data_IF_106926947472
#
_entry.id   IF_106926947472
#
_cell.length_a   1.000
_cell.length_b   1.000
_cell.length_c   1.000
_cell.angle_alpha   90.00
_cell.angle_beta   90.00
_cell.angle_gamma   90.00
#
_symmetry.space_group_name_H-M   'P 1'
#
loop_
_entity.id
_entity.type
_entity.pdbx_description
1 polymer ?
#
# COMPACT_ATOMS: atom_id res chain seq x y z
N UNK A 1 69.87 12.05 16.58
CA UNK A 1 68.48 11.05 16.10
C UNK A 1 67.60 11.22 17.44
N UNK A 2 66.28 11.97 17.30
CA UNK A 2 65.26 11.97 18.36
C UNK A 2 64.62 10.30 18.00
N UNK A 3 64.55 9.68 18.71
CA UNK A 3 63.76 8.35 18.93
C UNK A 3 62.52 9.01 19.19
N UNK A 4 61.44 8.77 17.94
CA UNK A 4 59.99 9.14 18.40
C UNK A 4 59.26 8.55 18.79
N UNK A 5 58.94 8.04 20.42
CA UNK A 5 58.11 7.58 21.27
C UNK A 5 56.78 7.71 20.30
N UNK A 6 56.27 5.85 19.60
CA UNK A 6 55.26 5.48 19.27
C UNK A 6 54.28 5.45 20.55
N UNK A 7 53.32 6.30 21.09
CA UNK A 7 52.55 5.73 21.78
C UNK A 7 51.58 4.69 21.42
N UNK A 8 52.16 3.93 22.41
CA UNK A 8 50.78 2.34 22.26
C UNK A 8 49.81 3.28 22.19
N UNK A 9 48.65 2.38 21.47
CA UNK A 9 47.18 2.88 21.56
C UNK A 9 46.56 3.02 22.57
N UNK A 10 46.08 3.62 23.48
CA UNK A 10 45.57 3.40 24.66
C UNK A 10 44.54 2.32 24.74
N UNK A 11 44.46 1.00 25.27
CA UNK A 11 43.54 0.55 25.69
C UNK A 11 42.32 1.11 26.23
N UNK A 12 41.32 1.54 25.45
CA UNK A 12 39.82 1.75 26.11
C UNK A 12 39.62 0.59 27.63
N UNK A 13 39.28 1.55 28.18
CA UNK A 13 39.14 0.58 29.85
C UNK A 13 37.78 0.40 29.36
N UNK A 14 37.36 -0.98 29.84
CA UNK A 14 35.96 -1.37 30.16
C UNK A 14 35.23 -0.47 30.20
N UNK A 15 34.77 0.28 30.96
CA UNK A 15 34.04 2.08 31.23
C UNK A 15 34.19 2.67 30.14
N UNK A 16 34.88 2.37 28.85
CA UNK A 16 35.16 3.61 28.14
C UNK A 16 33.78 3.10 26.50
N UNK A 17 33.24 1.87 26.75
CA UNK A 17 32.92 0.98 25.65
C UNK A 17 30.84 1.32 26.10
N UNK A 18 30.46 1.47 24.79
CA UNK A 18 29.46 2.08 24.70
C UNK A 18 28.23 1.06 25.08
N UNK A 19 27.08 1.29 25.53
CA UNK A 19 26.05 0.58 25.56
C UNK A 19 25.14 0.60 24.47
N UNK A 20 24.88 -0.26 23.63
CA UNK A 20 23.31 0.29 22.44
C UNK A 20 22.39 0.25 23.09
N UNK A 21 20.85 0.56 22.96
CA UNK A 21 19.71 0.79 23.76
C UNK A 21 18.91 0.53 22.48
N UNK A 22 18.12 -0.76 22.41
CA UNK A 22 17.51 -1.05 21.28
C UNK A 22 15.77 -1.13 22.48
N UNK A 23 14.81 -0.73 21.74
CA UNK A 23 13.40 -0.54 22.11
C UNK A 23 12.91 -1.91 21.62
N UNK A 24 12.38 -2.70 21.97
CA UNK A 24 11.60 -3.60 21.32
C UNK A 24 9.56 -3.12 21.77
N UNK A 25 9.47 -2.80 21.49
CA UNK A 25 8.22 -1.84 22.05
C UNK A 25 7.25 -2.36 20.99
N UNK A 26 6.08 -2.34 20.95
CA UNK A 26 4.54 -2.61 20.73
C UNK A 26 4.55 -3.74 19.59
N UNK A 27 4.03 -4.11 18.41
CA UNK A 27 4.19 -5.31 17.58
C UNK A 27 5.36 -5.71 16.76
N UNK A 28 5.91 -7.17 16.95
CA UNK A 28 6.73 -7.26 15.68
C UNK A 28 6.38 -7.29 14.61
N UNK A 29 7.60 -6.46 13.83
CA UNK A 29 7.39 -6.89 12.41
C UNK A 29 8.46 -7.11 11.47
N UNK A 30 8.72 -7.31 10.49
CA UNK A 30 9.98 -7.23 9.39
C UNK A 30 10.70 -6.05 9.24
N UNK A 31 10.32 -4.96 10.05
CA UNK A 31 11.52 -4.18 9.75
C UNK A 31 11.94 -3.78 10.90
N UNK A 32 11.56 -4.68 12.30
CA UNK A 32 12.13 -4.23 13.20
C UNK A 32 13.62 -5.73 13.31
N UNK A 33 13.46 -6.60 12.44
CA UNK A 33 14.49 -7.28 12.30
C UNK A 33 15.94 -6.95 11.62
N UNK A 34 15.75 -6.13 10.78
CA UNK A 34 16.98 -5.29 9.93
C UNK A 34 17.46 -4.17 10.97
N UNK A 35 16.49 -3.98 12.13
CA UNK A 35 16.77 -2.61 12.66
C UNK A 35 18.08 -2.98 14.04
N UNK A 36 17.21 -4.55 14.35
CA UNK A 36 17.99 -5.35 15.11
C UNK A 36 19.27 -5.47 14.69
N UNK A 37 19.80 -6.34 13.63
CA UNK A 37 20.39 -6.76 12.39
C UNK A 37 21.93 -5.58 12.35
N UNK A 38 21.29 -4.02 12.05
CA UNK A 38 21.99 -3.28 11.59
C UNK A 38 22.92 -2.48 13.47
N UNK A 39 21.92 -2.98 14.08
CA UNK A 39 22.63 -2.36 15.56
C UNK A 39 23.53 -3.20 16.49
N UNK A 40 23.36 -4.93 16.38
CA UNK A 40 24.34 -5.09 16.96
C UNK A 40 25.55 -5.47 16.13
N UNK A 41 25.42 -5.14 14.53
CA UNK A 41 26.19 -5.03 13.57
C UNK A 41 27.39 -3.51 14.17
N UNK A 42 26.36 -2.78 14.28
CA UNK A 42 27.06 -1.47 14.90
C UNK A 42 28.18 -1.35 16.46
N UNK A 43 27.21 -2.10 17.22
CA UNK A 43 27.92 -2.44 18.23
C UNK A 43 29.36 -3.31 18.19
N UNK A 44 28.80 -3.99 17.16
CA UNK A 44 30.22 -5.13 17.03
C UNK A 44 31.77 -4.58 16.96
N UNK A 45 31.14 -3.70 14.94
CA UNK A 45 32.06 -2.16 14.94
C UNK A 45 32.89 -1.49 15.73
N UNK A 46 31.66 -0.64 16.89
CA UNK A 46 32.22 -0.37 17.57
C UNK A 46 32.67 -0.94 19.08
N UNK A 47 33.26 -2.15 19.13
CA UNK A 47 33.61 -2.84 20.06
C UNK A 47 32.61 -2.33 21.47
N UNK A 48 31.25 -2.59 21.49
CA UNK A 48 29.93 -2.16 22.44
C UNK A 48 30.73 -2.93 23.82
N UNK A 49 30.55 -2.77 24.92
CA UNK A 49 30.13 -3.23 26.12
C UNK A 49 28.86 -4.13 26.32
N UNK A 50 27.61 -3.70 25.54
CA UNK A 50 26.52 -4.57 25.69
C UNK A 50 25.69 -3.91 24.75
N UNK A 51 24.48 -4.51 24.00
CA UNK A 51 23.43 -4.65 23.63
C UNK A 51 22.28 -4.61 24.61
N UNK A 52 21.38 -3.98 24.78
CA UNK A 52 20.43 -3.95 26.47
C UNK A 52 19.08 -3.52 25.11
N UNK A 53 18.16 -4.73 25.67
CA UNK A 53 17.09 -4.84 24.69
C UNK A 53 15.76 -4.58 25.49
N UNK A 54 14.83 -3.34 25.33
CA UNK A 54 14.15 -2.97 26.46
C UNK A 54 12.89 -3.85 25.51
N UNK A 55 12.22 -4.62 26.22
CA UNK A 55 11.19 -4.81 26.15
C UNK A 55 9.87 -4.83 26.84
N UNK A 56 8.83 -4.09 26.08
CA UNK A 56 7.21 -4.37 26.11
C UNK A 56 6.72 -4.54 25.15
N UNK A 57 6.51 -5.86 24.88
CA UNK A 57 5.24 -6.04 23.84
C UNK A 57 4.36 -7.52 23.95
N UNK A 58 3.22 -7.47 22.92
CA UNK A 58 2.19 -8.19 22.97
C UNK A 58 2.67 -9.42 21.76
N UNK A 59 3.68 -9.34 21.12
CA UNK A 59 4.20 -10.31 20.35
C UNK A 59 4.14 -9.86 18.89
N UNK A 60 4.00 -10.69 17.73
CA UNK A 60 4.00 -10.23 16.30
C UNK A 60 4.37 -11.58 15.78
N UNK A 61 4.99 -11.21 14.22
CA UNK A 61 5.32 -12.21 12.85
C UNK A 61 5.90 -13.19 13.74
N UNK A 62 5.95 -14.23 13.38
CA UNK A 62 6.91 -15.39 13.42
C UNK A 62 7.87 -15.07 12.69
N UNK A 63 8.26 -14.94 11.38
CA UNK A 63 9.26 -14.47 10.47
C UNK A 63 9.98 -13.77 10.64
N UNK A 64 9.61 -12.61 11.48
CA UNK A 64 10.33 -11.61 11.96
C UNK A 64 11.03 -11.48 12.90
N UNK A 65 10.45 -12.87 14.49
CA UNK A 65 11.06 -13.23 15.37
C UNK A 65 12.17 -14.13 15.18
N UNK A 66 12.04 -15.00 14.08
CA UNK A 66 12.67 -16.02 13.79
C UNK A 66 14.16 -15.52 13.65
N UNK A 67 14.09 -14.80 12.34
CA UNK A 67 15.32 -13.50 12.23
C UNK A 67 15.95 -13.03 13.24
N UNK A 68 15.37 -12.40 14.12
CA UNK A 68 15.96 -11.42 15.61
C UNK A 68 16.38 -12.47 16.58
N UNK A 69 15.35 -13.48 16.15
CA UNK A 69 16.46 -14.61 17.51
C UNK A 69 17.90 -15.23 16.74
N UNK A 70 17.93 -15.58 15.74
CA UNK A 70 19.15 -16.06 14.94
C UNK A 70 20.01 -15.10 15.07
N UNK A 71 19.94 -13.43 14.60
CA UNK A 71 20.56 -12.42 15.00
C UNK A 71 21.29 -12.42 16.35
N UNK A 72 20.41 -12.82 17.32
CA UNK A 72 20.85 -12.64 18.67
C UNK A 72 21.63 -13.71 18.64
N UNK A 73 21.52 -14.83 18.72
CA UNK A 73 22.29 -15.84 18.71
C UNK A 73 23.64 -15.68 17.95
N UNK A 74 23.61 -15.02 17.20
CA UNK A 74 25.27 -14.99 16.12
C UNK A 74 25.78 -14.05 16.97
N UNK A 75 24.88 -12.95 17.66
CA UNK A 75 25.90 -11.84 18.05
C UNK A 75 27.04 -12.05 18.88
N UNK A 76 28.13 -11.22 18.59
CA UNK A 76 29.62 -11.33 19.13
C UNK A 76 29.56 -10.58 20.39
N UNK A 77 28.39 -9.31 20.29
CA UNK A 77 28.67 -8.46 21.36
C UNK A 77 27.72 -9.19 22.74
N UNK A 78 28.14 -8.99 23.94
CA UNK A 78 27.17 -9.41 25.19
C UNK A 78 25.70 -8.86 24.99
N UNK A 79 24.17 -9.77 24.57
CA UNK A 79 22.65 -9.10 24.81
C UNK A 79 22.35 -9.25 25.89
N UNK A 80 21.90 -8.42 26.65
CA UNK A 80 20.77 -8.45 27.74
C UNK A 80 19.73 -7.51 27.38
N UNK A 81 18.47 -8.68 27.81
CA UNK A 81 16.99 -8.89 27.62
C UNK A 81 16.30 -7.67 28.81
N UNK A 82 15.86 -6.68 28.89
CA UNK A 82 15.22 -6.21 29.94
C UNK A 82 13.65 -6.25 29.59
N UNK A 83 13.24 -6.95 30.29
CA UNK A 83 11.57 -6.95 30.81
C UNK A 83 10.99 -5.78 31.31
N UNK A 84 10.37 -4.80 30.45
CA UNK A 84 9.61 -3.92 31.77
C UNK A 84 8.45 -4.37 32.40
N UNK A 85 7.55 -4.81 30.78
CA UNK A 85 6.51 -5.34 31.28
C UNK A 85 5.78 -6.17 30.99
N UNK A 86 5.62 -6.80 29.79
CA UNK A 86 5.48 -7.80 28.91
C UNK A 86 6.50 -8.35 27.57
N UNK A 87 6.72 -9.28 28.06
CA UNK A 87 7.51 -10.59 26.63
C UNK A 87 7.03 -11.56 26.27
N UNK A 88 5.31 -11.22 25.84
CA UNK A 88 4.65 -11.80 25.12
C UNK A 88 5.01 -12.30 23.56
N UNK A 89 4.58 -14.36 23.72
CA UNK A 89 4.73 -14.67 22.53
C UNK A 89 6.30 -14.49 21.76
N UNK A 90 6.37 -13.52 21.06
CA UNK A 90 7.61 -13.45 19.87
C UNK A 90 8.56 -12.40 21.06
N UNK A 91 8.06 -12.04 21.90
CA UNK A 91 8.95 -11.16 22.84
C UNK A 91 9.76 -11.97 24.12
N UNK A 92 9.10 -12.93 24.12
CA UNK A 92 9.40 -14.58 24.80
C UNK A 92 10.50 -14.84 24.24
N UNK A 93 10.61 -15.20 23.06
CA UNK A 93 11.47 -15.66 22.12
C UNK A 93 12.46 -14.63 22.47
N UNK A 94 12.49 -13.50 21.73
CA UNK A 94 13.53 -12.62 21.63
C UNK A 94 14.33 -12.76 23.46
N UNK A 95 13.69 -12.50 24.36
CA UNK A 95 14.30 -12.44 25.74
C UNK A 95 14.97 -13.53 26.00
N UNK A 96 14.54 -15.02 25.59
CA UNK A 96 15.24 -16.05 25.27
C UNK A 96 16.44 -15.89 24.46
N UNK A 97 16.62 -15.25 23.64
CA UNK A 97 17.76 -15.63 22.82
C UNK A 97 18.69 -14.58 23.28
N UNK A 98 18.56 -13.71 24.63
CA UNK A 98 19.38 -12.80 24.28
C UNK A 98 20.26 -13.56 26.04
N UNK A 99 21.27 -13.14 26.34
CA UNK A 99 22.29 -13.93 27.15
C UNK A 99 22.27 -13.59 28.67
N UNK A 100 21.35 -12.46 28.67
CA UNK A 100 21.42 -12.42 30.29
C UNK A 100 20.09 -11.71 29.66
N UNK A 101 18.94 -11.84 31.04
CA UNK A 101 17.35 -11.39 31.06
C UNK A 101 16.89 -11.34 32.75
N UNK A 102 17.19 -9.59 32.59
CA UNK A 102 16.77 -8.87 33.87
C UNK A 102 14.74 -8.80 33.48
N UNK A 103 14.36 -9.06 34.50
CA UNK A 103 12.58 -8.42 34.60
C UNK A 103 12.53 -7.19 35.82
N UNK A 104 11.67 -6.60 35.89
CA UNK A 104 11.12 -5.47 36.76
C UNK A 104 10.13 -6.21 37.91
N UNK A 105 9.90 -5.69 38.58
CA UNK A 105 8.61 -6.22 39.32
C UNK A 105 7.39 -5.98 38.91
N UNK A 106 6.62 -7.61 38.54
CA UNK A 106 5.70 -7.32 37.85
C UNK A 106 5.62 -7.50 36.43
N UNK A 107 6.79 -7.74 35.95
CA UNK A 107 6.75 -8.11 34.45
C UNK A 107 6.36 -9.53 34.68
N UNK A 108 5.84 -9.98 33.11
CA UNK A 108 5.83 -11.06 32.69
C UNK A 108 6.60 -12.01 31.46
N UNK A 109 6.74 -13.21 31.15
CA UNK A 109 7.47 -13.79 30.15
C UNK A 109 6.46 -15.01 30.11
N UNK A 110 6.20 -15.30 28.47
CA UNK A 110 5.85 -16.53 28.24
C UNK A 110 4.51 -16.65 27.02
N UNK A 111 3.45 -16.86 27.08
CA UNK A 111 2.35 -17.27 26.27
C UNK A 111 3.06 -17.24 24.44
N UNK A 112 3.70 -18.34 24.21
CA UNK A 112 4.27 -18.26 23.05
C UNK A 112 3.19 -19.12 22.36
N UNK A 113 2.21 -19.70 22.40
CA UNK A 113 1.07 -20.54 21.21
C UNK A 113 1.25 -19.79 20.01
N UNK A 114 1.78 -20.27 19.21
CA UNK A 114 1.72 -19.67 17.34
C UNK A 114 -0.20 -19.83 17.18
N UNK A 115 -0.21 -18.18 16.43
CA UNK A 115 -2.38 -18.35 16.34
C UNK A 115 -2.50 -17.80 15.23
N UNK A 116 -3.30 -17.88 14.73
CA UNK A 116 -3.76 -17.93 13.21
C UNK A 116 -3.76 -16.35 13.28
N UNK A 117 -3.69 -15.45 12.40
CA UNK A 117 -3.57 -14.06 12.04
C UNK A 117 -4.90 -14.07 11.51
N UNK A 118 -5.76 -13.30 12.28
CA UNK A 118 -7.21 -12.78 12.36
C UNK A 118 -8.32 -13.82 12.89
N UNK A 119 -8.35 -15.20 12.90
CA UNK A 119 -9.10 -16.00 13.43
C UNK A 119 -8.46 -15.99 15.21
N UNK A 120 -7.65 -15.62 15.76
CA UNK A 120 -7.05 -15.83 17.05
C UNK A 120 -6.96 -17.49 17.15
N UNK A 121 -7.42 -18.87 16.66
CA UNK A 121 -7.09 -19.49 16.81
C UNK A 121 -5.66 -20.12 16.87
N UNK A 122 -5.30 -21.21 17.59
CA UNK A 122 -4.48 -22.05 17.66
C UNK A 122 -3.91 -22.55 16.17
N UNK A 123 -2.53 -22.27 15.70
CA UNK A 123 -2.06 -22.71 14.64
C UNK A 123 -1.90 -24.23 14.64
N UNK A 124 -1.86 -24.43 13.12
CA UNK A 124 -1.71 -25.92 13.12
C UNK A 124 -0.29 -27.06 14.05
N UNK A 125 -0.55 -28.09 14.55
CA UNK A 125 0.38 -28.71 15.20
C UNK A 125 1.64 -28.58 14.58
N UNK A 126 1.88 -28.88 13.27
CA UNK A 126 3.26 -28.68 12.49
C UNK A 126 3.93 -26.88 13.07
N UNK A 127 3.31 -26.33 12.97
CA UNK A 127 3.59 -24.85 13.21
C UNK A 127 3.91 -24.94 14.43
N UNK A 128 3.11 -25.31 15.40
CA UNK A 128 3.37 -25.00 17.16
C UNK A 128 4.51 -26.25 17.54
N UNK A 129 4.74 -27.25 16.62
CA UNK A 129 5.90 -27.75 17.23
C UNK A 129 6.91 -27.76 16.70
N UNK A 130 7.00 -26.77 15.42
CA UNK A 130 8.30 -26.02 15.08
C UNK A 130 8.56 -25.01 16.13
N UNK A 131 7.61 -24.33 16.66
CA UNK A 131 7.84 -23.02 17.38
C UNK A 131 8.04 -24.04 18.66
N UNK A 132 7.88 -24.34 18.92
CA UNK A 132 8.07 -24.91 20.27
C UNK A 132 9.24 -25.87 20.53
N UNK A 133 9.64 -26.30 19.24
CA UNK A 133 11.55 -27.05 19.13
C UNK A 133 12.47 -25.86 19.42
N UNK A 134 12.26 -24.89 18.58
CA UNK A 134 12.79 -23.30 18.45
C UNK A 134 12.97 -22.77 19.83
N UNK A 135 12.28 -23.03 20.88
CA UNK A 135 11.76 -21.78 21.91
C UNK A 135 12.87 -23.15 22.38
N UNK A 136 12.81 -24.60 22.97
CA UNK A 136 13.56 -25.52 23.32
C UNK A 136 14.99 -25.39 22.99
N UNK A 137 15.41 -25.19 21.25
CA UNK A 137 16.66 -25.28 20.88
C UNK A 137 17.65 -24.00 21.86
N UNK A 138 16.60 -22.59 21.53
CA UNK A 138 17.13 -21.29 21.72
C UNK A 138 17.17 -21.56 23.82
N UNK A 139 16.79 -21.98 24.39
CA UNK A 139 16.72 -22.41 25.72
C UNK A 139 17.85 -23.08 25.87
N UNK A 140 18.57 -23.95 25.17
CA UNK A 140 19.11 -25.22 25.55
C UNK A 140 20.98 -24.54 25.09
N UNK A 141 20.81 -23.52 24.45
CA UNK A 141 21.64 -22.64 23.40
C UNK A 141 22.34 -21.99 24.94
N UNK A 142 21.58 -21.21 25.18
CA UNK A 142 21.54 -20.11 26.09
C UNK A 142 21.53 -20.82 27.74
N UNK A 143 22.07 -22.07 28.00
CA UNK A 143 21.80 -23.03 29.03
C UNK A 143 20.80 -22.90 30.09
N UNK A 144 19.57 -22.23 29.67
CA UNK A 144 18.26 -22.48 30.92
C UNK A 144 17.36 -23.93 29.87
N UNK A 145 16.63 -23.94 31.32
CA UNK A 145 15.22 -25.34 31.10
C UNK A 145 14.74 -25.65 29.66
N UNK A 146 14.99 -26.55 29.00
CA UNK A 146 14.55 -26.38 27.59
C UNK A 146 12.63 -26.88 28.02
N UNK A 147 12.36 -27.29 28.97
CA UNK A 147 10.84 -27.86 29.12
C UNK A 147 10.24 -26.81 29.69
N UNK A 148 10.89 -25.90 30.25
CA UNK A 148 10.22 -24.59 30.48
C UNK A 148 9.76 -23.47 29.33
N UNK A 149 10.77 -23.52 28.15
CA UNK A 149 10.17 -23.07 26.96
C UNK A 149 9.43 -23.66 26.33
N UNK A 150 9.66 -25.10 26.35
CA UNK A 150 8.12 -26.32 25.48
C UNK A 150 7.24 -25.81 26.35
N UNK A 151 7.16 -25.47 27.32
CA UNK A 151 5.85 -25.20 28.15
C UNK A 151 4.95 -23.44 28.09
N UNK A 152 5.89 -22.66 27.51
CA UNK A 152 5.59 -21.48 26.86
C UNK A 152 5.12 -21.76 25.58
N UNK A 153 4.75 -22.46 24.80
CA UNK A 153 4.41 -22.90 24.06
C UNK A 153 3.32 -23.77 23.70
N UNK A 154 3.61 -25.07 24.10
CA UNK A 154 2.70 -25.99 24.10
C UNK A 154 2.23 -26.33 25.67
N UNK A 155 0.67 -26.46 25.44
CA UNK A 155 -0.13 -26.49 26.85
C UNK A 155 -0.05 -27.73 27.38
N UNK A 156 0.43 -28.87 26.42
CA UNK A 156 0.59 -30.30 26.64
C UNK A 156 1.78 -30.92 27.61
N UNK A 157 2.34 -29.50 27.95
CA UNK A 157 4.03 -30.05 28.74
C UNK A 157 3.42 -29.41 30.01
N UNK A 158 3.31 -30.13 30.87
CA UNK A 158 2.91 -29.91 32.30
C UNK A 158 4.53 -29.93 33.29
N UNK A 159 4.75 -29.24 33.97
CA UNK A 159 6.28 -29.01 35.05
C UNK A 159 5.63 -28.69 36.53
N UNK A 160 5.85 -30.04 37.35
CA UNK A 160 5.26 -29.92 38.67
C UNK A 160 5.81 -28.81 39.42
N UNK A 161 4.69 -27.88 40.50
CA UNK A 161 5.25 -27.03 40.96
C UNK A 161 5.32 -25.56 40.07
N UNK A 162 4.60 -25.75 39.06
CA UNK A 162 4.79 -24.40 37.41
C UNK A 162 3.52 -24.13 36.70
N UNK A 163 3.41 -25.25 36.29
CA UNK A 163 2.57 -25.23 35.05
C UNK A 163 1.46 -26.68 34.86
N UNK A 164 0.27 -26.58 35.49
CA UNK A 164 -0.51 -27.84 34.57
C UNK A 164 -0.73 -28.32 33.61
N UNK A 165 -0.90 -29.24 32.81
CA UNK A 165 -1.32 -30.19 31.68
C UNK A 165 -2.47 -28.87 31.47
N UNK A 166 -2.72 -28.65 30.31
CA UNK A 166 -3.61 -28.33 29.41
C UNK A 166 -3.77 -26.18 29.57
N UNK A 167 -2.71 -26.17 30.67
CA UNK A 167 -2.40 -24.73 30.95
C UNK A 167 -1.26 -23.83 29.66
N UNK A 168 -1.06 -22.88 29.41
CA UNK A 168 -0.11 -22.07 28.86
C UNK A 168 0.83 -21.27 30.03
N UNK A 169 2.06 -21.68 29.87
CA UNK A 169 3.03 -21.26 31.04
C UNK A 169 3.41 -19.49 30.47
N UNK A 170 3.18 -18.75 31.54
CA UNK A 170 3.48 -17.64 31.53
C UNK A 170 4.33 -17.44 32.36
N UNK A 171 5.16 -17.07 33.03
CA UNK A 171 6.38 -16.83 34.24
C UNK A 171 5.97 -15.60 34.69
N UNK A 172 5.74 -15.44 35.46
CA UNK A 172 5.84 -13.86 37.06
C UNK A 172 7.37 -13.37 37.08
N UNK A 173 7.58 -13.00 37.27
CA UNK A 173 9.49 -12.41 37.49
C UNK A 173 9.88 -13.22 38.62
N UNK A 174 8.77 -13.76 39.97
CA UNK A 174 9.38 -14.58 40.54
C UNK A 174 9.76 -15.97 40.37
N UNK A 175 9.01 -16.44 39.61
CA UNK A 175 9.10 -17.36 38.85
C UNK A 175 10.22 -17.72 37.97
N UNK A 176 10.44 -16.39 37.11
CA UNK A 176 11.29 -16.40 36.21
C UNK A 176 12.61 -16.61 36.74
N UNK A 177 12.71 -15.84 37.90
CA UNK A 177 13.96 -15.81 38.86
C UNK A 177 14.26 -17.60 39.07
N UNK A 178 13.03 -17.93 39.83
CA UNK A 178 13.25 -19.55 40.48
C UNK A 178 13.55 -20.09 39.70
N UNK A 179 12.99 -20.05 38.32
CA UNK A 179 13.33 -21.30 37.67
C UNK A 179 14.78 -20.88 36.52
N UNK A 180 15.55 -19.74 36.91
CA UNK A 180 16.97 -19.41 36.11
C UNK A 180 16.32 -19.25 34.99
N UNK A 181 15.03 -18.66 34.73
CA UNK A 181 14.80 -18.01 33.19
C UNK A 181 15.54 -16.30 33.51
N UNK A 182 15.17 -15.90 34.46
CA UNK A 182 15.41 -14.13 34.87
C UNK A 182 17.03 -14.36 35.89
N UNK A 183 18.19 -13.74 34.96
CA UNK A 183 19.15 -12.94 35.76
C UNK A 183 19.09 -12.40 36.89
N UNK A 184 18.46 -11.76 36.89
CA UNK A 184 17.89 -10.13 38.17
C UNK A 184 16.66 -9.60 38.16
N UNK A 185 16.35 -9.43 39.01
CA UNK A 185 15.09 -8.50 39.02
C UNK A 185 15.75 -6.54 39.54
N UNK A 186 15.30 -6.24 38.68
CA UNK A 186 15.44 -4.73 38.70
C UNK A 186 14.45 -3.47 38.49
N UNK A 187 14.36 -2.76 39.40
CA UNK A 187 13.04 -1.56 38.79
C UNK A 187 13.17 -0.67 38.03
N UNK A 188 14.40 -0.33 37.16
CA UNK A 188 14.79 -0.07 36.31
C UNK A 188 15.94 0.23 35.38
N UNK A 189 16.39 0.67 34.37
CA UNK A 189 17.49 0.36 33.64
C UNK A 189 18.98 1.08 34.00
N UNK A 190 18.99 1.85 35.34
CA UNK A 190 19.80 2.20 35.90
C UNK A 190 19.96 1.28 36.90
N UNK A 191 19.32 0.44 37.51
CA UNK A 191 19.73 -0.18 38.38
C UNK A 191 19.86 -1.47 37.54
N UNK A 192 19.67 -1.80 36.29
CA UNK A 192 20.43 -3.34 35.88
C UNK A 192 21.25 -2.95 35.30
N UNK A 193 21.86 -1.52 34.69
CA UNK A 193 23.13 -1.11 34.24
C UNK A 193 24.35 -1.33 35.25
N UNK A 194 23.42 -0.74 36.75
CA UNK A 194 24.30 -1.42 37.88
C UNK A 194 24.79 -2.97 38.40
N UNK A 195 24.06 -3.05 37.90
CA UNK A 195 23.87 -4.91 38.62
C UNK A 195 24.50 -5.67 37.09
N UNK A 196 24.47 -5.76 35.80
CA UNK A 196 25.52 -5.69 34.91
C UNK A 196 26.60 -5.34 34.84
N UNK A 197 27.24 -4.47 36.03
CA UNK A 197 28.70 -3.82 35.53
C UNK A 197 28.82 -2.86 35.08
N UNK A 198 27.73 -2.11 33.98
CA UNK A 198 27.52 -1.47 33.51
C UNK A 198 27.08 -0.01 33.48
N UNK A 199 27.48 0.52 34.86
CA UNK A 199 27.11 1.76 35.45
C UNK A 199 27.63 2.71 34.77
N UNK A 200 28.93 2.56 34.61
CA UNK A 200 29.64 3.92 33.77
C UNK A 200 29.97 3.48 32.52
N UNK A 201 29.32 2.96 31.47
CA UNK A 201 29.26 2.45 30.05
C UNK A 201 27.87 3.87 29.61
N UNK A 202 28.71 4.43 28.99
CA UNK A 202 27.98 5.59 28.01
C UNK A 202 27.07 4.51 26.92
N UNK A 203 25.49 5.19 27.16
CA UNK A 203 24.50 4.48 26.64
C UNK A 203 24.03 5.20 25.31
N UNK A 204 24.11 4.73 24.36
CA UNK A 204 23.35 5.26 22.76
C UNK A 204 22.27 4.67 22.51
N UNK A 205 21.18 5.36 22.73
CA UNK A 205 19.70 5.55 21.98
C UNK A 205 19.80 5.22 20.90
N UNK A 206 19.41 4.01 20.35
CA UNK A 206 19.33 3.64 18.84
C UNK A 206 17.49 4.06 18.57
N UNK A 207 17.14 4.18 17.11
CA UNK A 207 15.66 3.85 16.56
C UNK A 207 16.03 3.68 15.38
N UNK A 208 14.94 3.19 14.81
CA UNK A 208 14.79 2.58 13.22
C UNK A 208 14.98 4.02 12.34
N UNK A 209 16.16 3.65 11.50
CA UNK A 209 15.86 4.73 10.45
C UNK A 209 14.93 4.61 9.76
N UNK A 210 14.99 6.06 8.78
CA UNK A 210 13.67 6.70 7.92
C UNK A 210 13.63 5.10 6.89
N UNK A 211 14.56 4.62 6.70
CA UNK A 211 13.97 3.74 5.69
C UNK A 211 13.19 2.16 6.32
N UNK A 212 13.91 2.17 7.56
CA UNK A 212 13.04 0.82 8.58
C UNK A 212 11.79 1.60 8.83
N UNK A 213 11.64 2.53 9.27
CA UNK A 213 10.02 2.88 9.30
C UNK A 213 9.36 3.35 8.24
N UNK A 214 10.06 3.32 6.91
CA UNK A 214 9.05 3.07 5.60
C UNK A 214 8.90 1.79 5.06
N UNK A 215 9.93 1.17 5.39
CA UNK A 215 9.79 -0.40 5.30
C UNK A 215 8.74 -0.94 6.55
N UNK A 216 8.35 -1.08 7.88
CA UNK A 216 7.35 -1.34 8.74
C UNK A 216 6.15 -0.86 7.93
N UNK A 217 6.06 0.46 7.86
CA UNK A 217 4.61 1.58 7.26
C UNK A 217 4.20 0.41 5.87
N UNK A 218 5.19 0.41 4.75
CA UNK A 218 4.74 -0.14 3.61
C UNK A 218 4.33 -1.39 3.66
N UNK A 219 4.85 -2.64 3.98
CA UNK A 219 4.36 -3.77 5.29
C UNK A 219 3.49 -4.14 6.11
N UNK A 220 3.40 -3.19 6.76
CA UNK A 220 1.78 -3.48 7.52
C UNK A 220 0.83 -3.94 6.55
N UNK A 221 -0.15 -5.10 7.36
CA UNK A 221 -0.75 -5.69 6.47
C UNK A 221 -2.10 -4.62 5.88
N UNK A 222 -2.36 -3.67 6.55
CA UNK A 222 -3.53 -2.74 6.66
C UNK A 222 -3.34 -2.01 5.21
N UNK A 223 -1.94 -1.21 5.29
CA UNK A 223 -1.50 -0.50 4.47
C UNK A 223 -0.83 -1.16 2.80
N UNK A 224 -0.55 -2.87 3.22
CA UNK A 224 -0.53 -2.92 1.60
C UNK A 224 -1.84 -3.17 1.02
N UNK A 225 -2.49 -3.72 1.93
CA UNK A 225 -3.78 -3.93 1.37
C UNK A 225 -4.47 -2.72 0.66
N UNK A 226 -4.56 -1.67 1.35
CA UNK A 226 -5.12 -0.40 1.06
C UNK A 226 -4.21 -0.05 -0.25
N UNK A 227 -2.66 -0.14 -0.47
CA UNK A 227 -1.85 0.23 -1.36
C UNK A 227 -2.48 -0.67 -3.01
N UNK A 228 -2.33 -1.60 -2.52
CA UNK A 228 -3.22 -2.45 -3.43
C UNK A 228 -4.55 -2.58 -4.39
N UNK A 229 -5.06 -2.61 -3.18
CA UNK A 229 -6.76 -2.11 -3.85
C UNK A 229 -6.52 -0.61 -4.54
N UNK A 230 -6.39 0.67 -3.87
CA UNK A 230 -6.32 1.96 -4.47
C UNK A 230 -5.65 1.27 -5.95
N UNK A 231 -4.47 0.65 -5.89
CA UNK A 231 -3.46 1.20 -7.02
C UNK A 231 -4.30 -0.26 -7.96
N UNK A 232 -4.71 -0.99 -8.32
CA UNK A 232 -5.71 -1.81 -8.51
C UNK A 232 -7.19 -1.40 -9.49
N UNK A 233 -7.77 -0.45 -8.46
CA UNK A 233 -8.46 0.75 -8.43
C UNK A 233 -8.53 1.26 -9.54
N UNK A 234 -7.21 2.37 -9.49
CA UNK A 234 -6.59 3.19 -9.93
C UNK A 234 -6.35 2.47 -11.72
N UNK A 235 -5.65 2.05 -12.02
CA UNK A 235 -5.13 1.05 -13.12
C UNK A 235 -5.85 0.54 -14.05
N UNK A 236 -7.52 -0.09 -13.15
CA UNK A 236 -8.05 -0.77 -14.38
C UNK A 236 -9.04 0.78 -14.60
N UNK A 237 -9.76 1.57 -12.99
CA UNK A 237 -10.29 3.06 -13.09
C UNK A 237 -10.07 4.05 -14.78
N UNK A 238 -8.57 3.88 -15.24
CA UNK A 238 -7.87 4.84 -15.99
C UNK A 238 -8.38 4.51 -17.59
N UNK A 239 -8.87 2.96 -17.31
CA UNK A 239 -9.12 2.52 -18.78
C UNK A 239 -11.05 3.22 -19.28
N UNK A 240 -11.67 3.28 -18.54
CA UNK A 240 -12.69 4.20 -18.00
C UNK A 240 -13.01 5.53 -18.05
N UNK A 241 -11.96 6.12 -18.19
CA UNK A 241 -11.95 7.51 -17.46
C UNK A 241 -11.31 8.30 -19.23
N UNK A 242 -11.87 9.16 -20.00
CA UNK A 242 -11.41 9.69 -21.21
C UNK A 242 -10.77 10.51 -20.59
N UNK A 243 -9.19 10.29 -21.10
CA UNK A 243 -7.91 11.23 -20.77
C UNK A 243 -6.88 10.37 -20.58
N UNK A 244 -6.79 9.01 -20.99
CA UNK A 244 -5.58 7.86 -20.81
C UNK A 244 -4.24 8.47 -20.35
N UNK A 245 -4.03 7.71 -19.05
CA UNK A 245 -2.81 7.74 -18.46
C UNK A 245 -2.04 8.31 -17.15
N UNK A 246 -3.00 9.40 -16.97
CA UNK A 246 -2.64 10.10 -15.21
C UNK A 246 -3.14 9.10 -14.23
N UNK A 247 -4.02 9.28 -14.46
CA UNK A 247 -4.59 8.04 -13.07
C UNK A 247 -4.20 6.67 -12.98
N UNK A 248 -3.92 6.03 -14.15
CA UNK A 248 -3.28 4.98 -14.36
C UNK A 248 -1.72 4.79 -13.76
N UNK A 249 -1.03 5.92 -14.10
CA UNK A 249 0.41 6.63 -14.30
C UNK A 249 0.49 6.32 -12.41
N UNK A 250 -0.46 6.89 -11.46
CA UNK A 250 -0.94 6.97 -10.60
C UNK A 250 -1.20 5.66 -9.44
N UNK A 251 -1.77 4.57 -10.83
CA UNK A 251 -1.89 3.00 -9.97
C UNK A 251 -0.24 2.71 -9.73
N UNK A 252 0.07 2.44 -11.18
CA UNK A 252 1.16 1.90 -11.19
C UNK A 252 2.49 2.14 -10.42
N UNK A 253 2.69 3.91 -10.23
CA UNK A 253 3.61 4.14 -9.15
C UNK A 253 3.09 3.58 -7.51
N UNK A 254 1.97 3.24 -7.04
CA UNK A 254 1.45 2.70 -5.86
C UNK A 254 2.05 1.41 -5.75
N UNK A 255 1.35 0.59 -6.94
CA UNK A 255 2.47 -0.89 -6.84
C UNK A 255 3.08 -0.87 -7.03
N UNK A 256 4.27 -0.01 -7.83
CA UNK A 256 6.03 0.17 -7.35
C UNK A 256 6.05 0.29 -6.14
N UNK A 257 5.38 1.32 -5.21
CA UNK A 257 5.78 1.97 -4.02
C UNK A 257 5.82 0.53 -3.07
N UNK A 258 4.31 -0.46 -3.49
CA UNK A 258 3.99 -1.57 -2.98
C UNK A 258 5.16 -2.90 -2.81
N UNK A 259 5.36 -3.22 -4.16
CA UNK A 259 6.83 -3.79 -4.12
C UNK A 259 8.12 -3.51 -3.72
N UNK A 260 8.66 -2.04 -3.78
CA UNK A 260 9.81 -2.03 -3.23
C UNK A 260 9.95 -2.09 -1.85
N UNK A 261 8.51 -1.44 -1.19
CA UNK A 261 8.70 -1.66 0.64
C UNK A 261 8.67 -3.29 0.81
N UNK A 262 8.19 -4.45 -0.30
CA UNK A 262 8.64 -5.75 0.23
C UNK A 262 9.77 -6.31 0.02
N UNK A 263 9.97 -5.85 -1.07
CA UNK A 263 11.67 -6.10 -1.91
C UNK A 263 12.82 -5.17 -0.84
N UNK A 264 12.53 -4.60 -0.34
CA UNK A 264 13.42 -4.09 0.92
C UNK A 264 12.92 -4.86 2.19
N UNK A 265 11.94 -5.30 2.14
CA UNK A 265 11.86 -6.10 3.85
C UNK A 265 12.57 -7.81 2.97
N UNK A 266 12.81 -7.80 1.88
CA UNK A 266 13.14 -9.11 2.03
C UNK A 266 11.95 -10.06 1.45
N UNK A 267 10.80 -9.67 1.21
CA UNK A 267 9.58 -10.48 0.95
C UNK A 267 9.22 -11.03 -0.51
N UNK A 268 9.82 -9.82 -1.23
CA UNK A 268 9.12 -10.28 -2.77
C UNK A 268 10.40 -10.15 -2.89
N UNK A 269 10.52 -10.63 -4.33
CA UNK A 269 11.39 -10.80 -5.36
C UNK A 269 11.50 -9.92 -7.05
N UNK A 270 12.29 -10.12 -7.53
CA UNK A 270 12.26 -10.04 -9.45
C UNK A 270 11.24 -11.05 -10.04
N UNK A 271 11.34 -12.28 -9.17
CA UNK A 271 10.37 -13.49 -9.97
C UNK A 271 8.69 -13.21 -9.91
N UNK A 272 8.77 -12.40 -8.64
CA UNK A 272 6.85 -11.91 -8.21
C UNK A 272 6.93 -10.77 -8.61
N UNK A 273 7.21 -9.68 -9.30
CA UNK A 273 7.56 -8.72 -10.11
C UNK A 273 7.04 -8.83 -10.81
N UNK A 274 7.89 -9.67 -11.85
CA UNK A 274 8.22 -10.23 -13.12
C UNK A 274 6.80 -10.95 -13.48
N UNK A 275 6.12 -11.88 -12.71
CA UNK A 275 5.14 -12.30 -12.68
C UNK A 275 4.04 -11.21 -12.68
N UNK A 276 4.22 -10.79 -11.81
CA UNK A 276 2.88 -9.46 -12.26
C UNK A 276 2.96 -8.02 -13.30
N UNK A 277 3.99 -8.31 -13.82
CA UNK A 277 4.33 -7.44 -15.33
C UNK A 277 3.56 -8.37 -15.91
N UNK A 278 3.95 -9.67 -16.47
CA UNK A 278 3.34 -10.48 -17.24
C UNK A 278 1.95 -10.54 -17.51
N UNK A 279 1.31 -10.70 -15.98
CA UNK A 279 -0.05 -10.88 -15.50
C UNK A 279 -0.32 -9.18 -16.15
N UNK A 280 -0.03 -8.15 -15.93
CA UNK A 280 -0.01 -6.60 -16.68
C UNK A 280 -0.25 -6.67 -18.34
N UNK A 281 0.44 -7.49 -18.68
CA UNK A 281 0.98 -7.31 -20.55
C UNK A 281 -0.38 -8.18 -21.41
N UNK A 282 -0.16 -9.47 -20.26
CA UNK A 282 -1.52 -10.55 -20.87
C UNK A 282 -2.82 -10.29 -20.89
N UNK A 283 -3.14 -9.24 -19.53
CA UNK A 283 -4.82 -8.40 -19.72
C UNK A 283 -4.24 -7.62 -20.57
N UNK A 284 -3.31 -6.65 -21.38
CA UNK A 284 -3.27 -6.06 -22.15
C UNK A 284 -3.65 -6.66 -22.86
N UNK A 285 -2.92 -7.69 -23.47
CA UNK A 285 -3.45 -8.41 -24.89
C UNK A 285 -4.82 -8.62 -24.63
N UNK A 286 -4.86 -9.03 -23.94
CA UNK A 286 -6.56 -9.85 -24.10
C UNK A 286 -7.40 -8.62 -24.33
N UNK A 287 -7.06 -7.01 -24.00
CA UNK A 287 -7.64 -5.92 -23.88
C UNK A 287 -7.98 -5.27 -25.00
N UNK A 288 -6.45 -5.64 -25.88
CA UNK A 288 -6.33 -4.48 -27.20
C UNK A 288 -6.18 -4.99 -28.13
N UNK A 289 -6.10 -6.57 -28.24
CA UNK A 289 -5.32 -7.53 -29.51
C UNK A 289 -6.50 -8.45 -30.04
N UNK A 290 -6.94 -9.13 -28.52
CA UNK A 290 -7.92 -10.21 -28.76
C UNK A 290 -8.98 -9.91 -27.79
N UNK A 291 -10.01 -8.84 -28.33
CA UNK A 291 -10.85 -8.60 -27.46
C UNK A 291 -12.11 -9.88 -26.56
N UNK A 292 -12.10 -10.58 -26.15
CA UNK A 292 -13.15 -11.52 -25.86
C UNK A 292 -12.78 -12.19 -24.40
N UNK A 293 -12.23 -11.92 -23.45
CA UNK A 293 -11.96 -12.23 -22.25
C UNK A 293 -11.90 -14.21 -22.55
N UNK A 294 -10.60 -14.20 -23.65
CA UNK A 294 -10.17 -15.61 -23.98
C UNK A 294 -8.87 -15.99 -22.86
N UNK A 295 -8.21 -17.24 -23.42
CA UNK A 295 -6.77 -17.68 -22.32
C UNK A 295 -6.01 -16.56 -22.43
N UNK A 296 -5.43 -15.48 -22.78
CA UNK A 296 -4.81 -14.58 -22.12
C UNK A 296 -5.23 -14.08 -20.95
N UNK A 297 -6.33 -13.58 -20.90
CA UNK A 297 -7.10 -12.59 -20.25
C UNK A 297 -6.93 -13.28 -18.77
N UNK A 298 -7.56 -14.80 -18.86
CA UNK A 298 -7.20 -15.50 -17.41
C UNK A 298 -6.07 -15.90 -17.15
N UNK A 299 -5.17 -16.08 -17.74
CA UNK A 299 -3.61 -16.31 -17.48
C UNK A 299 -3.50 -15.07 -16.68
N UNK A 300 -3.35 -13.75 -17.52
CA UNK A 300 -2.66 -12.97 -16.81
C UNK A 300 -3.76 -12.40 -15.94
N UNK A 301 -4.74 -12.49 -15.82
CA UNK A 301 -5.47 -12.68 -13.86
C UNK A 301 -4.60 -13.64 -13.26
N UNK A 302 -4.26 -14.37 -13.27
CA UNK A 302 -3.80 -15.58 -12.53
C UNK A 302 -2.37 -15.24 -12.02
N UNK A 303 -2.03 -14.76 -13.30
CA UNK A 303 -0.18 -14.48 -13.18
C UNK A 303 -0.24 -12.99 -11.77
N UNK A 304 -0.95 -12.47 -12.32
CA UNK A 304 -1.04 -10.64 -11.35
C UNK A 304 -1.42 -11.07 -10.11
N UNK A 305 -2.58 -12.24 -9.63
CA UNK A 305 -2.90 -12.01 -8.34
C UNK A 305 -1.95 -13.16 -7.63
N UNK A 306 -1.22 -14.09 -8.66
CA UNK A 306 -0.37 -15.00 -7.90
C UNK A 306 1.23 -14.31 -7.73
N UNK A 307 1.68 -13.77 -8.67
CA UNK A 307 2.41 -12.25 -8.24
C UNK A 307 2.72 -11.65 -7.23
N UNK A 308 1.33 -11.11 -6.94
CA UNK A 308 0.92 -10.13 -5.74
C UNK A 308 0.55 -11.05 -4.50
N UNK A 309 0.26 -12.65 -4.41
CA UNK A 309 0.32 -13.23 -3.84
C UNK A 309 1.72 -13.79 -2.86
N UNK A 310 2.70 -14.03 -3.60
CA UNK A 310 4.21 -14.72 -3.50
C UNK A 310 4.48 -13.51 -2.95
N UNK A 311 4.77 -11.72 -3.71
CA UNK A 311 5.07 -10.97 -2.92
C UNK A 311 4.43 -10.42 -1.36
N UNK A 312 3.31 -11.01 -1.04
CA UNK A 312 2.79 -11.29 0.26
C UNK A 312 3.55 -12.28 1.04
N UNK A 313 3.61 -13.57 0.97
CA UNK A 313 4.10 -14.60 1.34
C UNK A 313 5.29 -14.97 2.19
N UNK A 314 6.50 -13.93 1.85
CA UNK A 314 7.69 -13.78 1.45
C UNK A 314 8.47 -14.75 1.00
N UNK A 315 10.07 -15.21 1.33
CA UNK A 315 10.62 -16.55 0.86
C UNK A 315 11.29 -17.38 1.59
N UNK A 316 11.20 -17.02 3.22
CA UNK A 316 12.27 -17.30 4.06
C UNK A 316 11.38 -18.94 4.65
N UNK A 317 10.54 -18.22 5.47
CA UNK A 317 9.24 -18.81 5.72
C UNK A 317 7.99 -19.31 5.80
N UNK A 318 7.39 -20.13 4.73
CA UNK A 318 5.95 -20.02 4.32
C UNK A 318 4.99 -20.91 5.61
N UNK A 319 4.68 -20.29 6.06
CA UNK A 319 3.71 -20.68 7.34
C UNK A 319 2.58 -20.63 6.76
N UNK A 320 1.58 -21.72 7.43
CA UNK A 320 0.42 -21.67 6.44
C UNK A 320 -0.45 -20.61 6.97
N UNK A 321 -0.23 -19.71 8.25
CA UNK A 321 -0.65 -18.42 8.42
C UNK A 321 -0.15 -17.54 7.16
N UNK A 322 0.93 -17.34 7.17
CA UNK A 322 0.95 -16.41 5.69
C UNK A 322 0.52 -16.72 4.26
N UNK A 323 0.30 -18.11 4.43
CA UNK A 323 -0.38 -18.43 3.26
C UNK A 323 -1.85 -17.86 3.54
N UNK A 324 -2.19 -17.85 4.24
CA UNK A 324 -3.40 -17.58 4.62
C UNK A 324 -3.91 -15.86 4.82
N UNK A 325 -2.94 -15.54 5.43
CA UNK A 325 -3.48 -13.92 5.28
C UNK A 325 -2.47 -13.48 3.92
N UNK A 326 -1.86 -13.60 2.84
CA UNK A 326 -1.32 -13.45 1.80
C UNK A 326 -2.74 -13.06 0.82
N UNK A 327 -2.94 -14.68 1.03
CA UNK A 327 -4.33 -15.14 0.27
C UNK A 327 -5.71 -13.94 0.34
N UNK A 328 -5.53 -14.30 1.76
CA UNK A 328 -7.01 -13.20 2.06
C UNK A 328 -6.73 -11.73 1.48
N UNK A 329 -5.19 -10.96 1.73
CA UNK A 329 -5.26 -9.71 1.64
C UNK A 329 -4.88 -9.64 -0.31
N UNK A 330 -5.23 -10.39 -0.72
CA UNK A 330 -4.81 -10.12 -2.51
C UNK A 330 -6.29 -10.52 -2.51
N UNK A 331 -6.96 -11.17 -2.59
CA UNK A 331 -8.53 -11.78 -2.92
C UNK A 331 -9.85 -10.42 -2.23
N UNK A 332 -9.20 -10.03 -1.11
CA UNK A 332 -10.12 -8.79 -0.44
C UNK A 332 -9.44 -7.79 -1.20
N UNK A 333 -8.33 -7.23 -1.23
CA UNK A 333 -7.68 -6.12 -2.47
C UNK A 333 -8.62 -6.14 -3.88
N UNK A 334 -8.37 -7.20 -4.85
CA UNK A 334 -9.19 -7.55 -5.65
C UNK A 334 -10.60 -7.57 -5.62
N UNK A 335 -11.02 -8.03 -4.83
CA UNK A 335 -12.64 -7.81 -4.51
C UNK A 335 -13.45 -7.02 -4.30
N UNK A 336 -12.70 -5.66 -3.18
CA UNK A 336 -12.71 -4.55 -2.84
C UNK A 336 -12.37 -3.45 -4.47
N UNK A 337 -10.98 -3.59 -4.85
CA UNK A 337 -10.91 -3.03 -6.27
C UNK A 337 -12.30 -3.19 -7.11
N UNK A 338 -12.64 -4.56 -7.31
CA UNK A 338 -13.91 -4.67 -8.45
C UNK A 338 -15.34 -4.07 -7.70
N UNK A 339 -15.46 -4.42 -6.62
CA UNK A 339 -16.51 -3.69 -6.33
C UNK A 339 -16.65 -2.01 -6.56
N UNK A 340 -15.23 -1.28 -6.38
CA UNK A 340 -15.09 -0.21 -6.58
C UNK A 340 -15.41 0.60 -8.10
N UNK A 341 -15.32 -0.59 -8.70
CA UNK A 341 -14.91 -0.13 -9.98
C UNK A 341 -16.53 -0.22 -10.66
N UNK A 342 -17.15 -1.49 -10.14
CA UNK A 342 -18.67 -1.40 -10.13
C UNK A 342 -19.38 -0.33 -9.88
N UNK A 343 -18.58 -0.25 -8.54
CA UNK A 343 -19.34 1.74 -7.78
C UNK A 343 -19.04 2.88 -8.64
N UNK A 344 -18.02 2.97 -9.24
CA UNK A 344 -17.62 3.99 -10.16
C UNK A 344 -18.43 4.06 -11.78
N UNK A 345 -18.69 3.02 -12.43
CA UNK A 345 -19.64 2.45 -13.40
C UNK A 345 -21.03 3.08 -13.12
N UNK A 346 -21.79 2.07 -11.72
CA UNK A 346 -23.11 2.69 -11.71
C UNK A 346 -23.28 4.03 -11.32
N UNK A 347 -22.27 4.72 -10.07
CA UNK A 347 -22.48 5.99 -9.50
C UNK A 347 -22.07 6.86 -10.62
N UNK A 348 -21.26 7.02 -11.69
CA UNK A 348 -20.30 7.83 -12.15
C UNK A 348 -21.72 8.08 -13.05
N UNK A 349 -21.67 9.47 -13.23
CA UNK A 349 -23.16 10.10 -13.65
C UNK A 349 -22.55 10.11 -15.25
N UNK A 350 -23.67 9.50 -16.21
CA UNK A 350 -23.21 10.02 -17.90
C UNK A 350 -23.65 11.14 -18.38
N UNK A 351 -23.46 12.29 -17.58
CA UNK A 351 -23.50 13.60 -17.59
C UNK A 351 -22.40 13.93 -17.44
N UNK A 352 -21.52 15.00 -18.30
CA UNK A 352 -20.49 15.88 -18.33
C UNK A 352 -20.21 16.23 -17.47
N UNK A 353 -20.36 15.85 -16.08
CA UNK A 353 -19.86 16.91 -14.77
C UNK A 353 -18.21 16.69 -14.33
N UNK A 354 -17.23 16.03 -15.22
CA UNK A 354 -16.34 15.69 -15.33
C UNK A 354 -15.39 16.40 -16.58
N UNK A 355 -16.49 17.26 -17.23
CA UNK A 355 -15.79 18.18 -18.44
C UNK A 355 -14.99 19.22 -17.47
N UNK A 356 -14.67 20.03 -16.76
CA UNK A 356 -14.37 20.61 -16.31
C UNK A 356 -12.43 20.22 -15.95
N UNK A 357 -12.53 18.76 -15.68
CA UNK A 357 -10.92 18.47 -15.45
C UNK A 357 -10.19 17.90 -16.74
N UNK A 358 -10.75 18.26 -17.64
CA UNK A 358 -10.38 17.74 -18.76
C UNK A 358 -9.89 18.47 -20.07
N UNK A 359 -8.47 19.41 -19.68
CA UNK A 359 -8.37 20.25 -20.55
C UNK A 359 -8.38 19.83 -22.08
N UNK A 360 -9.80 20.49 -22.57
CA UNK A 360 -10.08 20.51 -24.10
C UNK A 360 -9.23 21.71 -24.58
N UNK A 361 -8.11 21.32 -25.00
CA UNK A 361 -7.31 21.78 -26.12
C UNK A 361 -8.78 22.00 -27.62
N UNK A 362 -9.04 22.90 -27.73
CA UNK A 362 -9.62 23.51 -28.70
C UNK A 362 -8.68 23.57 -29.40
N UNK A 363 -8.17 23.30 -30.19
CA UNK A 363 -7.74 23.84 -31.61
C UNK A 363 -8.49 24.68 -32.45
N UNK A 364 -8.51 26.24 -32.08
CA UNK A 364 -8.96 27.00 -32.28
C UNK A 364 -8.68 27.16 -33.93
N UNK A 365 -9.04 27.19 -34.88
CA UNK A 365 -8.90 27.20 -35.97
C UNK A 365 -9.95 28.51 -35.83
N UNK A 366 -9.22 29.84 -36.77
CA UNK A 366 -9.56 31.25 -36.87
C UNK A 366 -9.87 32.14 -35.79
N UNK A 367 -8.74 33.03 -36.23
CA UNK A 367 -8.50 34.58 -35.86
C UNK A 367 -9.85 34.95 -35.22
N UNK A 368 -10.07 35.51 -34.64
CA UNK A 368 -10.34 36.75 -33.63
C UNK A 368 -9.31 37.76 -32.85
N UNK A 369 -8.93 39.04 -33.38
CA UNK A 369 -8.29 39.84 -32.98
C UNK A 369 -8.94 40.70 -31.75
N UNK A 370 -9.05 40.72 -30.72
CA UNK A 370 -9.64 40.91 -29.61
C UNK A 370 -10.62 40.28 -28.27
N UNK A 371 -9.73 39.41 -28.02
CA UNK A 371 -10.33 38.81 -27.16
C UNK A 371 -9.04 38.93 -25.78
N UNK A 372 -9.71 39.32 -24.66
CA UNK A 372 -8.81 39.50 -23.12
C UNK A 372 -8.72 38.13 -22.81
N UNK A 373 -7.45 38.00 -21.83
CA UNK A 373 -7.40 36.36 -21.19
C UNK A 373 -8.01 36.46 -20.45
N UNK A 374 -8.65 35.42 -19.90
CA UNK A 374 -9.23 35.10 -18.42
C UNK A 374 -8.03 34.48 -17.60
N UNK A 375 -7.95 35.09 -16.87
CA UNK A 375 -6.68 34.52 -15.73
C UNK A 375 -8.17 33.62 -14.72
N UNK A 376 -7.71 32.42 -14.90
CA UNK A 376 -8.69 31.29 -14.23
C UNK A 376 -8.09 30.36 -12.87
N UNK A 377 -7.11 31.05 -12.58
CA UNK A 377 -6.90 29.81 -11.72
C UNK A 377 -6.60 30.48 -9.80
N UNK A 378 -7.42 31.97 -9.79
CA UNK A 378 -7.52 32.38 -8.57
C UNK A 378 -8.72 32.44 -7.53
N UNK A 379 -9.81 31.61 -8.73
CA UNK A 379 -11.13 31.60 -7.74
C UNK A 379 -11.52 30.36 -7.14
N UNK A 380 -10.52 29.64 -6.50
CA UNK A 380 -10.18 29.04 -5.10
C UNK A 380 -10.13 29.29 -3.82
N UNK A 381 -9.78 31.00 -3.68
CA UNK A 381 -9.58 31.67 -2.33
C UNK A 381 -11.14 32.51 -2.50
N UNK A 382 -11.86 31.79 -1.91
CA UNK A 382 -13.64 32.67 -1.76
C UNK A 382 -13.15 34.36 -0.93
N UNK A 383 -13.96 35.19 -1.81
CA UNK A 383 -13.62 36.27 -1.32
C UNK A 383 -15.31 36.53 -0.83
N UNK A 384 -16.18 37.05 -0.14
CA UNK A 384 -17.54 37.08 0.21
C UNK A 384 -18.16 38.29 -0.85
N UNK A 385 -19.60 37.42 -0.91
CA UNK A 385 -20.60 38.27 -1.80
C UNK A 385 -21.35 39.88 -0.92
N UNK A 386 -20.73 40.97 -2.39
CA UNK A 386 -21.65 41.98 -1.75
C UNK A 386 -22.32 42.27 -3.19
N UNK A 387 -23.82 42.07 -2.63
CA UNK A 387 -25.18 42.78 -3.37
C UNK A 387 -25.32 43.15 -4.73
N UNK A 388 -26.31 42.18 -4.90
CA UNK A 388 -27.14 42.26 -5.88
C UNK A 388 -28.00 43.80 -6.24
N UNK A 389 -27.95 43.73 -8.03
CA UNK A 389 -29.03 44.82 -8.46
C UNK A 389 -29.77 44.36 -9.47
N UNK A 390 -31.11 43.66 -9.33
CA UNK A 390 -32.05 43.76 -10.30
C UNK A 390 -32.34 44.08 -11.95
N UNK A 391 -31.60 43.62 -12.79
CA UNK A 391 -32.12 44.14 -14.05
C UNK A 391 -32.29 42.83 -14.62
N UNK A 392 -33.21 42.21 -15.30
CA UNK A 392 -33.45 41.08 -16.43
C UNK A 392 -32.43 41.54 -17.42
N UNK A 393 -32.05 40.02 -17.84
CA UNK A 393 -31.68 40.56 -19.03
C UNK A 393 -31.89 41.24 -20.39
N UNK A 394 -32.51 41.93 -21.06
CA UNK A 394 -33.00 41.73 -22.71
C UNK A 394 -32.02 41.07 -23.30
N UNK A 395 -33.15 40.23 -23.63
CA UNK A 395 -32.76 38.98 -24.89
C UNK A 395 -32.10 39.56 -26.27
N UNK A 396 -30.92 39.18 -26.09
CA UNK A 396 -30.71 39.35 -27.87
C UNK A 396 -31.83 38.65 -29.03
N UNK A 397 -32.87 39.59 -29.74
CA UNK A 397 -33.24 39.50 -30.73
C UNK A 397 -32.64 38.42 -31.83
N UNK A 398 -31.93 37.72 -31.49
CA UNK A 398 -31.42 36.72 -32.51
C UNK A 398 -30.77 35.21 -32.31
N UNK A 399 -31.53 34.94 -31.05
CA UNK A 399 -31.48 33.51 -30.91
C UNK A 399 -32.48 32.45 -31.84
N UNK A 400 -31.79 32.15 -32.61
CA UNK A 400 -32.57 30.88 -33.77
C UNK A 400 -33.60 30.34 -32.90
N UNK A 401 -34.81 30.19 -32.84
CA UNK A 401 -35.56 29.36 -32.68
C UNK A 401 -35.48 28.52 -33.35
N UNK A 402 -35.52 27.04 -33.22
CA UNK A 402 -35.87 26.10 -33.58
C UNK A 402 -37.25 26.16 -33.75
N UNK A 403 -37.77 26.32 -35.25
CA UNK A 403 -39.15 26.58 -35.30
C UNK A 403 -39.99 25.00 -35.45
N UNK A 404 -40.89 24.28 -34.40
CA UNK A 404 -41.33 23.65 -34.55
C UNK A 404 -40.98 22.05 -34.79
N UNK A 405 -41.37 21.38 -33.78
CA UNK A 405 -41.54 19.52 -33.27
C UNK A 405 -42.78 20.17 -33.92
N UNK A 406 -43.41 19.36 -35.20
CA UNK A 406 -44.95 19.33 -35.67
C UNK A 406 -45.37 19.44 -36.54
N UNK A 407 -44.65 20.34 -37.56
CA UNK A 407 -45.03 19.97 -39.29
C UNK A 407 -44.06 19.46 -39.82
N UNK A 408 -44.03 18.86 -40.88
CA UNK A 408 -43.46 18.09 -42.20
C UNK A 408 -43.02 19.52 -42.76
N UNK A 409 -41.59 19.67 -43.54
CA UNK A 409 -41.71 20.44 -44.38
C UNK A 409 -41.73 20.18 -46.31
N UNK A 410 -42.01 18.68 -45.89
CA UNK A 410 -42.29 18.38 -47.46
C UNK A 410 -43.27 19.09 -48.32
N UNK A 411 -42.84 19.31 -49.48
CA UNK A 411 -43.62 20.65 -50.28
C UNK A 411 -43.26 22.04 -50.35
N UNK A 412 -42.32 22.24 -48.99
CA UNK A 412 -42.06 23.96 -48.76
C UNK A 412 -40.90 24.43 -49.84
N UNK A 413 -40.90 25.35 -50.37
CA UNK A 413 -39.75 25.83 -50.94
C UNK A 413 -39.21 26.73 -50.89
N UNK A 414 -37.82 26.83 -51.40
CA UNK A 414 -36.70 28.37 -50.49
C UNK A 414 -35.81 28.18 -51.53
N UNK A 415 -34.62 28.67 -51.24
CA UNK A 415 -34.13 29.48 -51.93
C UNK A 415 -32.28 28.96 -51.36
N UNK A 416 -31.56 28.10 -52.11
CA UNK A 416 -29.56 27.66 -51.60
C UNK A 416 -29.22 28.62 -51.05
N UNK A 417 -28.57 28.91 -49.77
CA UNK A 417 -27.75 29.65 -49.51
C UNK A 417 -25.94 29.48 -49.41
N UNK A 418 -26.34 28.41 -49.85
CA UNK A 418 -24.65 28.06 -49.86
C UNK A 418 -24.83 26.77 -51.30
N UNK A 419 -23.72 26.70 -51.78
CA UNK A 419 -23.75 25.57 -53.04
C UNK A 419 -24.12 24.46 -52.28
N UNK A 420 -24.96 23.20 -52.85
CA UNK A 420 -25.42 22.24 -51.93
C UNK A 420 -24.19 21.01 -52.75
N UNK A 421 -23.46 20.37 -52.41
CA UNK A 421 -22.32 19.44 -52.46
C UNK A 421 -22.25 18.11 -51.23
N UNK A 422 -22.85 17.06 -51.49
CA UNK A 422 -24.21 17.03 -51.55
C UNK A 422 -25.11 18.31 -50.32
N UNK A 423 -24.27 18.59 -49.18
CA UNK A 423 -25.27 19.32 -48.26
C UNK A 423 -24.73 20.70 -48.14
N UNK A 424 -25.55 21.73 -47.19
CA UNK A 424 -25.20 23.44 -47.27
C UNK A 424 -26.42 23.97 -46.82
N UNK A 425 -26.66 25.12 -46.97
CA UNK A 425 -27.71 25.75 -46.20
C UNK A 425 -28.79 26.59 -46.87
N UNK A 426 -29.90 25.75 -46.64
CA UNK A 426 -31.20 27.20 -47.55
C UNK A 426 -31.92 27.58 -46.63
N UNK A 427 -33.21 28.42 -46.67
CA UNK A 427 -33.54 29.21 -46.29
C UNK A 427 -35.08 29.10 -46.36
N UNK A 428 -35.73 28.23 -45.98
CA UNK A 428 -37.02 27.78 -46.20
C UNK A 428 -38.43 28.55 -45.12
N UNK A 429 -39.34 29.01 -45.13
CA UNK A 429 -40.21 29.45 -45.04
C UNK A 429 -39.44 30.67 -43.76
N UNK A 430 -38.54 31.45 -44.14
CA UNK A 430 -37.67 32.34 -43.38
C UNK A 430 -36.80 31.92 -42.41
N UNK A 431 -36.77 30.79 -42.60
CA UNK A 431 -35.44 30.27 -41.51
C UNK A 431 -34.30 29.65 -42.12
N UNK A 432 -33.33 29.46 -41.89
CA UNK A 432 -32.01 28.87 -42.46
C UNK A 432 -32.33 27.46 -41.57
N UNK A 433 -31.94 26.47 -42.59
CA UNK A 433 -31.95 24.93 -41.98
C UNK A 433 -30.70 24.37 -43.23
N UNK A 434 -30.22 23.53 -42.47
CA UNK A 434 -29.29 21.94 -43.08
C UNK A 434 -30.18 21.57 -44.36
N UNK A 435 -30.07 21.28 -45.46
CA UNK A 435 -29.96 20.59 -46.28
C UNK A 435 -29.21 19.48 -47.21
N UNK A 436 -29.75 18.43 -47.72
CA UNK A 436 -28.89 17.70 -48.40
C UNK A 436 -29.51 17.60 -49.62
N UNK A 437 -28.97 17.59 -51.07
CA UNK A 437 -29.36 17.44 -52.34
C UNK A 437 -29.29 15.77 -52.01
N UNK A 438 -30.38 15.14 -53.29
CA UNK A 438 -30.31 13.81 -53.70
C UNK A 438 -29.09 13.23 -54.79
N UNK A 439 -28.42 14.07 -54.55
CA UNK A 439 -26.98 13.50 -55.56
C UNK A 439 -26.63 14.67 -56.37
N UNK A 440 -27.86 15.95 -56.88
CA UNK A 440 -27.67 16.67 -57.61
C UNK A 440 -26.81 18.09 -57.08
N UNK A 441 -26.27 18.78 -57.52
CA UNK A 441 -25.11 20.26 -57.27
C UNK A 441 -26.34 21.81 -57.85
N UNK A 442 -26.47 21.88 -56.63
CA UNK A 442 -27.57 23.24 -57.05
C UNK A 442 -26.62 24.44 -56.06
N UNK A 443 -26.53 25.32 -57.06
CA UNK A 443 -26.10 26.72 -56.71
C UNK A 443 -26.49 27.32 -55.33
N UNK A 444 -25.54 28.46 -54.99
CA UNK A 444 -26.25 29.14 -54.10
C UNK A 444 -27.11 30.33 -54.91
N UNK A 445 -28.83 30.78 -54.61
CA UNK A 445 -29.31 31.28 -55.00
C UNK A 445 -30.43 30.57 -55.80
N UNK A 446 -30.63 29.30 -56.04
CA UNK A 446 -31.08 28.73 -57.04
C UNK A 446 -32.43 28.40 -56.08
N UNK A 447 -33.28 28.15 -56.89
CA UNK A 447 -34.76 27.69 -56.19
C UNK A 447 -35.23 26.33 -55.64
N UNK A 448 -35.37 25.79 -54.23
CA UNK A 448 -35.32 24.39 -54.29
C UNK A 448 -36.73 24.31 -53.70
N UNK A 449 -37.14 23.07 -53.37
CA UNK A 449 -38.00 22.25 -52.95
C UNK A 449 -37.95 20.89 -51.92
N UNK A 450 -38.42 21.39 -50.92
CA UNK A 450 -37.83 20.01 -49.63
C UNK A 450 -38.67 18.28 -50.46
N UNK A 451 -38.13 17.75 -50.88
CA UNK A 451 -38.38 16.02 -51.31
C UNK A 451 -38.65 15.71 -50.03
N UNK A 452 -37.88 15.07 -48.90
CA UNK A 452 -37.99 14.67 -47.96
C UNK A 452 -37.79 15.34 -46.75
N UNK A 453 -38.47 15.24 -45.48
CA UNK A 453 -38.05 15.57 -44.39
C UNK A 453 -37.90 14.69 -43.33
N UNK A 454 -37.05 13.83 -43.13
CA UNK A 454 -36.35 13.09 -42.26
C UNK A 454 -35.68 13.67 -40.69
N UNK A 455 -35.95 13.33 -39.26
CA UNK A 455 -35.81 13.80 -38.56
C UNK A 455 -34.67 14.49 -38.05
N UNK A 456 -33.81 13.81 -38.92
CA UNK A 456 -31.88 14.15 -39.03
C UNK A 456 -31.33 14.93 -40.26
N UNK A 457 -32.28 14.86 -41.28
CA UNK A 457 -32.09 14.72 -42.75
C UNK A 457 -33.05 15.43 -43.30
N UNK A 458 -33.17 16.47 -44.71
CA UNK A 458 -33.91 17.01 -45.26
C UNK A 458 -33.30 17.26 -46.54
N UNK A 459 -33.95 16.74 -47.28
CA UNK A 459 -33.55 16.21 -48.76
C UNK A 459 -34.51 17.68 -49.87
N UNK A 460 -33.41 17.69 -50.57
CA UNK A 460 -33.67 19.40 -51.23
C UNK A 460 -33.81 19.11 -53.02
N UNK A 461 -34.10 19.48 -53.51
CA UNK A 461 -34.41 19.27 -54.72
C UNK A 461 -34.38 20.59 -55.29
N UNK A 462 -33.52 20.93 -56.99
CA UNK A 462 -33.93 22.34 -57.85
C UNK A 462 -35.17 22.56 -58.10
N UNK A 463 -36.04 23.26 -57.86
CA UNK A 463 -36.98 24.15 -59.30
C UNK A 463 -36.78 23.91 -60.17
N UNK A 464 -36.76 23.50 -61.46
CA UNK A 464 -36.84 23.68 -62.70
C UNK A 464 -37.60 24.82 -63.15
N UNK A 465 -37.29 25.93 -63.86
CA UNK A 465 -38.11 27.28 -63.87
C UNK A 465 -39.52 27.02 -65.01
#
# INVERSE_FOLDING_TARGET
>A
APLLLVGEPAHATAHDRPIYVIPITGTIDLGLAPYLERVLDQADADAAAAVLLEIDTPGGRLDAVLQMQDALLDSRVRTIAFVDRTAFSAGALIALAAEEIYMTPGAVMGAATPVEGGTGETSSEKVVSAVRTTFKATAEVRGRDPRVAEAMVDPTVAIDGLVEEGQLLTLTTTEALAWGYADGVVANRAELLTAAGLAAAPAIETSPSLAERVVRFLTDPVVASLLLTVALLLIVGDFFVEGFGLVGVAGFALLATFFWGHFLAGLAGWEDATLVVLGLVLIAVELFVVPGFGIPGVLGLAALLGGLFLALLGRDIQTPEGIERAGFTVVTAFLTSLLGIIALLVFLPRGNRLGGLVLRADVASGTDPGGRAPHGWLRWFGTPSSLSTDRPPERPENALVDPAHGRSLVGATGIALSDLRPSGVAEIGGSRIDVVTGGDYIRAGDAIEVTADERYRRVVKRIEP
#
